data_IF_473969648344
#
_entry.id   IF_473969648344
#
_cell.length_a   1.000
_cell.length_b   1.000
_cell.length_c   1.000
_cell.angle_alpha   90.00
_cell.angle_beta   90.00
_cell.angle_gamma   90.00
#
_symmetry.space_group_name_H-M   'P 1'
#
loop_
_entity.id
_entity.type
_entity.pdbx_description
1 polymer ?
#
# COMPACT_ATOMS: atom_id res chain seq x y z
N UNK A 1 3.30 60.30 -3.66
CA UNK A 1 1.71 61.15 -3.21
C UNK A 1 1.39 59.51 -2.34
N UNK A 2 0.63 59.85 -1.36
CA UNK A 2 -0.55 59.26 -0.41
C UNK A 2 -0.41 57.96 -0.18
N UNK A 3 0.08 57.99 1.16
CA UNK A 3 -0.14 56.77 2.10
C UNK A 3 -1.98 56.36 1.50
N UNK A 4 -2.14 54.78 1.71
CA UNK A 4 -2.81 54.23 3.17
C UNK A 4 -2.96 52.65 2.82
N UNK A 5 -2.88 52.45 4.37
CA UNK A 5 -3.40 51.13 4.61
C UNK A 5 -4.68 50.65 4.77
N UNK A 6 -5.61 50.23 4.91
CA UNK A 6 -6.66 49.27 6.03
C UNK A 6 -6.41 47.85 5.46
N UNK A 7 -7.02 47.65 7.08
CA UNK A 7 -7.61 46.10 7.67
C UNK A 7 -8.80 46.53 7.83
N UNK A 8 -10.09 46.02 7.70
CA UNK A 8 -10.95 45.92 8.41
C UNK A 8 -11.96 44.51 8.37
N UNK A 9 -11.53 44.33 9.96
CA UNK A 9 -13.21 43.32 10.79
C UNK A 9 -14.03 43.38 10.97
N UNK A 10 -15.09 42.55 10.49
CA UNK A 10 -16.65 43.20 10.28
C UNK A 10 -17.05 41.64 11.07
N UNK A 11 -17.77 41.50 12.23
CA UNK A 11 -18.65 40.28 13.44
C UNK A 11 -20.05 41.36 12.77
N UNK A 12 -21.11 40.37 12.90
CA UNK A 12 -22.18 40.25 13.62
C UNK A 12 -23.67 39.95 12.27
N UNK A 13 -24.54 38.77 12.73
CA UNK A 13 -24.92 38.32 14.16
C UNK A 13 -26.29 37.82 14.00
N UNK A 14 -26.87 36.56 14.60
CA UNK A 14 -28.06 36.13 15.04
C UNK A 14 -29.17 35.28 14.48
N UNK A 15 -29.32 33.79 14.93
CA UNK A 15 -30.32 33.25 15.05
C UNK A 15 -30.67 32.00 15.92
N UNK A 16 -31.19 32.17 16.99
CA UNK A 16 -31.33 30.74 17.80
C UNK A 16 -32.66 30.36 17.23
N UNK A 17 -32.84 29.01 17.41
CA UNK A 17 -34.01 28.03 17.89
C UNK A 17 -33.46 26.85 18.39
N UNK A 18 -34.07 26.59 19.58
CA UNK A 18 -34.18 25.29 20.88
C UNK A 18 -35.41 24.89 20.24
N UNK A 19 -34.76 22.95 20.31
CA UNK A 19 -35.78 22.06 20.63
C UNK A 19 -35.14 20.96 21.48
N UNK A 20 -35.03 20.81 22.85
CA UNK A 20 -34.85 19.98 23.46
C UNK A 20 -35.38 18.25 22.61
N UNK A 21 -34.36 17.44 22.96
CA UNK A 21 -34.70 15.73 22.84
C UNK A 21 -33.90 15.10 23.48
N UNK A 22 -34.14 14.90 24.65
CA UNK A 22 -33.32 13.84 25.47
C UNK A 22 -32.89 12.16 24.60
N UNK A 23 -31.78 12.12 24.44
CA UNK A 23 -31.00 10.83 24.23
C UNK A 23 -29.77 10.48 24.88
N UNK A 24 -30.61 9.46 25.38
CA UNK A 24 -30.11 8.20 26.04
C UNK A 24 -28.22 7.96 25.50
N UNK A 25 -27.45 8.79 26.37
CA UNK A 25 -26.09 8.40 25.72
C UNK A 25 -25.86 6.70 26.15
N UNK A 26 -25.02 6.43 24.93
CA UNK A 26 -24.20 5.32 24.98
C UNK A 26 -22.43 5.79 24.29
N UNK A 27 -21.68 4.28 24.54
CA UNK A 27 -20.31 5.05 24.44
C UNK A 27 -20.24 3.69 23.00
N UNK A 28 -18.62 4.49 22.54
CA UNK A 28 -18.12 3.73 21.05
C UNK A 28 -16.34 4.08 21.40
N UNK A 29 -15.67 3.60 20.21
CA UNK A 29 -14.29 3.35 20.52
C UNK A 29 -13.75 4.33 19.46
N UNK A 30 -12.18 5.18 19.88
CA UNK A 30 -11.21 5.06 18.92
C UNK A 30 -10.63 4.45 17.80
N UNK A 31 -10.22 5.53 16.71
CA UNK A 31 -10.16 4.56 15.60
C UNK A 31 -8.28 4.60 16.06
N UNK A 32 -7.67 3.14 15.70
CA UNK A 32 -6.19 3.28 15.98
C UNK A 32 -5.11 3.53 15.26
N UNK A 33 -5.77 3.87 14.16
CA UNK A 33 -4.92 5.17 13.74
C UNK A 33 -4.68 6.20 13.45
N UNK A 34 -5.46 7.12 14.64
CA UNK A 34 -5.04 8.23 14.73
C UNK A 34 -4.16 7.92 16.34
N UNK A 35 -3.42 7.30 16.78
CA UNK A 35 -2.54 6.41 17.98
C UNK A 35 -1.01 6.47 17.01
N UNK A 36 -0.72 6.87 15.64
CA UNK A 36 0.26 6.87 14.93
C UNK A 36 1.43 8.57 16.09
N UNK A 37 1.59 8.21 17.76
CA UNK A 37 2.60 8.90 17.46
C UNK A 37 3.91 8.86 17.52
N UNK A 38 5.13 9.13 17.70
CA UNK A 38 6.45 8.64 17.62
C UNK A 38 6.27 8.24 19.14
N UNK A 39 6.93 6.86 18.95
CA UNK A 39 7.10 6.38 20.03
C UNK A 39 8.62 6.11 21.00
N UNK A 40 8.78 7.59 20.69
CA UNK A 40 10.29 7.72 21.34
C UNK A 40 10.97 7.21 22.45
N UNK A 41 9.78 6.99 23.46
CA UNK A 41 9.65 6.72 25.22
C UNK A 41 10.11 5.29 25.47
N UNK A 42 10.05 4.21 24.37
CA UNK A 42 10.16 2.65 24.32
C UNK A 42 11.79 2.46 23.82
N UNK A 43 12.15 1.43 24.27
CA UNK A 43 13.47 0.95 24.09
C UNK A 43 13.81 0.31 22.88
N UNK A 44 14.41 0.75 22.23
CA UNK A 44 14.81 -0.36 20.91
C UNK A 44 15.21 -1.30 20.75
N UNK A 45 15.28 -2.38 20.48
CA UNK A 45 16.20 -3.77 20.17
C UNK A 45 16.35 -3.86 19.11
N UNK A 46 17.85 -4.87 18.65
CA UNK A 46 18.05 -5.16 17.17
C UNK A 46 18.92 -6.33 17.30
N UNK A 47 18.41 -7.11 16.70
CA UNK A 47 18.90 -8.20 16.33
C UNK A 47 20.15 -8.32 15.07
N UNK A 48 20.98 -8.90 15.24
CA UNK A 48 21.58 -8.80 13.79
C UNK A 48 22.77 -9.84 13.64
N UNK A 49 22.69 -10.10 11.96
CA UNK A 49 22.98 -11.23 11.19
C UNK A 49 24.49 -10.72 10.15
N UNK A 50 24.59 -11.49 9.20
CA UNK A 50 25.66 -11.47 8.24
C UNK A 50 25.65 -10.25 7.68
N UNK A 51 24.23 -10.13 6.91
CA UNK A 51 23.44 -9.61 6.38
C UNK A 51 22.85 -8.52 6.41
N UNK A 52 21.74 -8.69 7.66
CA UNK A 52 20.86 -7.72 8.38
C UNK A 52 20.98 -7.49 9.63
N UNK A 53 20.62 -6.21 10.46
CA UNK A 53 19.79 -5.52 11.29
C UNK A 53 18.08 -5.51 11.17
N UNK A 54 17.56 -6.09 12.26
CA UNK A 54 15.93 -5.93 12.34
C UNK A 54 15.73 -5.20 14.12
N UNK A 55 15.16 -4.48 14.39
CA UNK A 55 14.98 -3.21 14.89
C UNK A 55 13.47 -3.18 15.23
N UNK A 56 13.11 -3.54 16.54
CA UNK A 56 11.85 -3.52 16.67
C UNK A 56 11.63 -3.15 18.15
N UNK A 57 10.15 -2.33 18.61
CA UNK A 57 10.31 -1.69 19.76
C UNK A 57 9.58 -2.56 21.29
N UNK A 58 9.91 -2.79 22.07
CA UNK A 58 9.46 -3.63 23.40
C UNK A 58 8.09 -2.77 23.09
N UNK A 59 6.48 -3.92 23.50
CA UNK A 59 5.32 -4.46 23.16
C UNK A 59 4.82 -3.14 24.66
N UNK A 60 5.88 -3.20 25.73
CA UNK A 60 5.26 -2.42 26.70
C UNK A 60 6.11 -1.40 27.59
N UNK A 61 5.99 -0.31 28.27
CA UNK A 61 7.25 0.42 28.58
C UNK A 61 7.99 -0.26 29.65
N UNK A 62 9.02 -0.85 29.84
CA UNK A 62 8.97 -1.38 31.48
C UNK A 62 9.14 -0.41 32.27
N UNK A 63 8.38 -1.53 33.23
CA UNK A 63 7.54 -0.63 34.52
C UNK A 63 9.38 -0.49 35.41
N UNK A 64 9.82 0.59 35.31
CA UNK A 64 11.17 1.18 35.93
C UNK A 64 10.18 1.96 37.00
N UNK A 65 11.03 1.28 38.23
CA UNK A 65 10.41 1.17 39.96
C UNK A 65 10.64 2.45 39.95
N UNK A 66 10.00 3.85 38.97
CA UNK A 66 9.92 5.25 39.46
C UNK A 66 8.06 5.54 40.41
N UNK A 67 8.19 5.66 41.29
CA UNK A 67 6.97 6.11 41.64
C UNK A 67 6.05 5.67 42.77
N UNK A 68 6.30 4.78 43.58
CA UNK A 68 6.06 4.86 44.69
C UNK A 68 7.02 3.97 45.82
N UNK A 69 8.01 4.65 46.60
CA UNK A 69 8.16 4.28 47.92
C UNK A 69 6.79 4.19 48.96
N UNK A 70 6.54 2.70 48.82
CA UNK A 70 6.30 1.72 49.98
C UNK A 70 6.65 0.99 50.28
N UNK A 71 7.89 1.74 51.60
CA UNK A 71 8.64 1.01 52.06
C UNK A 71 7.52 -0.07 53.42
N UNK A 72 7.92 -1.56 53.03
CA UNK A 72 7.00 -2.65 53.51
C UNK A 72 7.44 -3.77 53.16
N UNK A 73 8.91 -3.83 54.04
CA UNK A 73 8.94 -5.21 54.55
C UNK A 73 8.72 -6.11 53.48
N UNK A 74 9.81 -6.93 53.19
CA UNK A 74 10.50 -8.18 53.27
C UNK A 74 9.44 -9.24 52.41
N UNK A 75 9.67 -9.10 51.13
CA UNK A 75 9.23 -10.28 49.97
C UNK A 75 9.77 -10.02 48.64
N UNK A 76 10.64 -10.54 48.50
CA UNK A 76 11.78 -10.98 46.89
C UNK A 76 10.49 -11.32 45.62
N UNK A 77 9.40 -10.48 45.50
CA UNK A 77 9.03 -10.30 44.17
C UNK A 77 9.54 -11.52 43.35
N UNK A 78 9.61 -12.40 42.71
CA UNK A 78 9.86 -13.02 41.60
C UNK A 78 9.10 -12.64 40.88
N UNK A 79 8.99 -11.39 39.49
CA UNK A 79 7.97 -10.82 39.20
C UNK A 79 8.67 -10.25 37.76
N UNK A 80 9.43 -11.42 37.07
CA UNK A 80 10.22 -10.89 35.80
C UNK A 80 9.92 -11.68 34.51
N UNK A 81 8.50 -11.84 34.24
CA UNK A 81 7.67 -12.43 32.95
C UNK A 81 8.19 -11.15 32.11
N UNK A 82 8.68 -11.61 31.04
CA UNK A 82 8.23 -10.63 29.93
C UNK A 82 6.67 -10.60 29.08
N UNK A 83 6.42 -9.00 29.08
CA UNK A 83 5.16 -8.85 28.70
C UNK A 83 4.89 -10.04 27.70
N UNK A 84 3.54 -10.49 27.28
CA UNK A 84 3.39 -11.22 26.25
C UNK A 84 3.66 -10.84 25.03
N UNK A 85 3.14 -9.74 24.93
CA UNK A 85 3.32 -8.82 23.46
C UNK A 85 4.31 -8.42 22.77
N UNK A 86 5.86 -8.46 24.03
CA UNK A 86 7.02 -8.25 23.86
C UNK A 86 7.70 -9.81 23.18
N UNK A 87 7.14 -10.60 23.71
CA UNK A 87 7.51 -11.95 23.28
C UNK A 87 7.34 -12.26 21.81
N UNK A 88 6.34 -12.10 21.33
CA UNK A 88 5.67 -11.98 20.34
C UNK A 88 6.63 -10.84 19.43
N UNK A 89 6.72 -9.79 19.86
CA UNK A 89 7.74 -9.09 18.51
C UNK A 89 8.62 -10.00 18.18
N UNK A 90 9.19 -9.89 19.56
CA UNK A 90 10.80 -10.77 19.07
C UNK A 90 10.43 -11.93 18.66
N UNK A 91 9.99 -12.79 18.81
CA UNK A 91 9.87 -13.86 18.00
C UNK A 91 9.42 -13.65 16.59
N UNK A 92 8.55 -12.46 16.55
CA UNK A 92 8.33 -12.27 14.43
C UNK A 92 9.70 -11.71 14.24
N UNK A 93 10.64 -10.70 15.13
CA UNK A 93 12.01 -10.39 14.50
C UNK A 93 12.63 -11.50 14.55
N UNK A 94 12.96 -12.71 15.20
CA UNK A 94 13.53 -13.58 14.87
C UNK A 94 13.50 -14.51 13.54
N UNK A 95 12.36 -14.48 13.42
CA UNK A 95 11.39 -15.26 11.96
C UNK A 95 12.21 -14.73 10.71
N UNK A 96 11.56 -13.11 10.86
CA UNK A 96 11.98 -12.36 9.97
C UNK A 96 13.25 -12.33 9.31
N UNK A 97 14.25 -12.28 10.68
CA UNK A 97 15.94 -12.27 10.07
C UNK A 97 16.18 -13.48 9.43
N UNK A 98 15.78 -14.59 9.68
CA UNK A 98 15.71 -15.89 9.30
C UNK A 98 15.35 -16.27 8.06
N UNK A 99 14.35 -15.30 8.07
CA UNK A 99 13.48 -14.93 6.21
C UNK A 99 14.74 -14.08 5.32
N UNK A 100 14.83 -13.36 6.19
CA UNK A 100 15.97 -12.30 5.07
C UNK A 100 17.38 -12.92 4.51
N UNK A 101 17.80 -13.84 5.52
CA UNK A 101 18.91 -14.04 5.28
C UNK A 101 18.96 -15.14 4.58
N UNK A 102 18.05 -16.48 4.59
CA UNK A 102 17.67 -17.51 3.49
C UNK A 102 17.31 -17.14 2.29
N UNK A 103 16.86 -15.43 2.14
CA UNK A 103 16.23 -14.87 0.45
C UNK A 103 17.64 -14.12 0.15
N UNK A 104 18.90 -13.95 1.09
CA UNK A 104 20.02 -12.99 0.58
C UNK A 104 20.94 -13.07 -0.77
N UNK A 105 20.98 -14.58 -0.43
CA UNK A 105 21.79 -15.07 -1.69
C UNK A 105 21.07 -15.41 -3.19
N UNK A 106 20.37 -16.06 -3.30
CA UNK A 106 19.40 -16.14 -4.03
C UNK A 106 19.07 -14.60 -4.55
N UNK A 107 18.89 -13.53 -3.83
CA UNK A 107 18.55 -12.49 -4.84
C UNK A 107 19.86 -11.45 -5.31
N UNK A 108 20.41 -11.42 -3.97
CA UNK A 108 22.20 -10.90 -4.75
C UNK A 108 22.71 -11.65 -5.72
N UNK A 109 22.44 -13.05 -5.70
CA UNK A 109 23.07 -13.81 -7.17
C UNK A 109 22.84 -13.47 -8.45
N UNK A 110 21.38 -13.24 -8.34
CA UNK A 110 20.47 -12.99 -9.53
C UNK A 110 21.18 -11.51 -10.32
N UNK A 111 21.13 -10.33 -9.60
CA UNK A 111 21.64 -9.21 -9.71
C UNK A 111 23.40 -9.33 -9.89
N UNK A 112 23.69 -10.24 -8.96
CA UNK A 112 25.43 -9.99 -9.04
C UNK A 112 25.56 -8.55 -8.25
N UNK A 113 24.86 -7.88 -7.44
CA UNK A 113 25.14 -6.76 -6.69
C UNK A 113 24.59 -7.48 -5.51
N UNK A 114 25.26 -6.88 -4.50
CA UNK A 114 25.12 -6.77 -2.72
C UNK A 114 25.11 -5.33 -2.54
N UNK A 115 24.22 -5.32 -1.43
CA UNK A 115 24.04 -4.02 -0.77
C UNK A 115 25.11 -3.44 0.09
N UNK A 116 25.99 -2.45 -0.29
CA UNK A 116 27.38 -2.25 0.27
C UNK A 116 27.43 -1.95 1.89
N UNK A 117 26.26 -2.48 2.62
CA UNK A 117 26.12 -2.16 3.93
C UNK A 117 24.95 -2.96 4.45
N UNK A 118 25.01 -3.53 6.14
CA UNK A 118 23.70 -4.51 5.87
C UNK A 118 22.63 -3.47 6.03
N UNK A 119 21.40 -4.31 5.45
CA UNK A 119 19.82 -3.68 5.35
C UNK A 119 19.08 -3.81 6.53
N UNK A 120 18.70 -2.41 7.14
CA UNK A 120 18.33 -2.50 8.22
C UNK A 120 16.21 -2.76 8.12
N UNK A 121 15.62 -3.27 8.89
CA UNK A 121 14.57 -3.98 8.73
C UNK A 121 13.73 -2.79 9.87
N UNK A 122 13.35 -2.63 10.01
CA UNK A 122 12.39 -1.50 11.22
C UNK A 122 10.45 -2.22 11.17
N UNK A 123 10.35 -2.95 12.36
CA UNK A 123 9.34 -3.53 12.36
C UNK A 123 8.11 -2.77 13.30
N UNK A 124 7.16 -2.42 12.74
CA UNK A 124 5.68 -1.88 13.21
C UNK A 124 4.33 -2.60 13.29
N UNK A 125 4.12 -2.17 14.70
CA UNK A 125 3.14 -3.68 15.18
C UNK A 125 1.83 -2.71 15.95
N UNK A 126 1.66 -1.28 15.92
CA UNK A 126 1.15 -0.65 17.10
C UNK A 126 0.00 0.12 16.14
N UNK A 127 -0.29 0.02 15.05
CA UNK A 127 -1.26 0.25 14.16
C UNK A 127 -1.82 -1.03 13.06
N UNK A 128 -2.85 -1.10 13.11
CA UNK A 128 -3.75 -1.73 12.38
C UNK A 128 -3.87 -1.40 11.06
N UNK A 129 -2.51 -1.64 10.61
CA UNK A 129 -2.31 -1.37 9.01
C UNK A 129 -1.01 -2.27 8.90
N UNK A 130 -1.41 -2.88 7.57
CA UNK A 130 -0.27 -3.86 6.74
C UNK A 130 0.65 -3.33 5.67
N UNK A 131 1.90 -3.20 5.43
CA UNK A 131 2.63 -2.69 3.99
C UNK A 131 3.96 -3.36 4.72
N UNK A 132 4.41 -3.06 3.43
CA UNK A 132 6.05 -2.69 3.13
C UNK A 132 6.06 -1.50 2.41
N UNK A 133 7.80 -1.17 3.08
CA UNK A 133 8.73 -0.11 2.31
C UNK A 133 10.10 0.12 1.86
N UNK A 134 10.28 -0.23 1.17
CA UNK A 134 12.05 -0.30 0.92
C UNK A 134 12.53 1.26 0.78
N UNK A 135 13.55 1.54 1.25
CA UNK A 135 14.51 2.67 1.26
C UNK A 135 15.48 2.37 0.39
N UNK A 136 16.24 2.09 -0.71
CA UNK A 136 17.11 1.65 -1.51
C UNK A 136 17.94 2.66 -1.13
N UNK A 137 17.85 4.17 -1.09
CA UNK A 137 18.86 4.57 -0.63
C UNK A 137 20.31 4.74 0.52
N UNK A 138 19.25 4.03 1.56
CA UNK A 138 19.44 3.68 3.13
C UNK A 138 19.67 2.75 3.54
N UNK A 139 19.67 1.67 2.25
CA UNK A 139 19.67 0.23 2.93
C UNK A 139 18.64 0.00 4.05
N UNK A 140 17.07 0.67 4.05
CA UNK A 140 16.17 0.23 4.87
C UNK A 140 14.84 -0.38 4.51
N UNK A 141 14.28 -1.56 5.63
CA UNK A 141 13.05 -1.77 4.80
C UNK A 141 12.36 -1.20 6.09
N UNK A 142 11.45 -0.66 5.74
CA UNK A 142 9.90 -1.16 6.80
C UNK A 142 8.85 -1.78 6.51
N UNK A 143 8.33 -2.59 7.93
CA UNK A 143 7.52 -3.72 7.66
C UNK A 143 6.60 -3.42 9.02
N UNK A 144 5.26 -3.87 8.24
CA UNK A 144 4.02 -3.88 9.46
C UNK A 144 3.26 -5.23 9.52
N UNK A 145 3.83 -5.65 11.04
CA UNK A 145 3.58 -7.08 11.09
C UNK A 145 2.29 -7.66 11.05
N UNK A 146 1.42 -6.67 10.84
CA UNK A 146 0.06 -7.06 10.87
C UNK A 146 -0.13 -7.71 9.51
N UNK A 147 -0.63 -9.07 8.94
CA UNK A 147 -0.61 -9.31 7.07
C UNK A 147 -1.25 -8.57 6.88
N UNK A 148 -0.53 -8.24 5.18
CA UNK A 148 -1.99 -7.65 4.48
C UNK A 148 -2.59 -8.29 3.76
N UNK A 149 -3.98 -8.17 4.07
CA UNK A 149 -4.79 -9.20 3.70
C UNK A 149 -5.91 -7.71 2.49
N UNK A 150 -5.49 -8.07 1.01
CA UNK A 150 -5.78 -7.66 -0.05
C UNK A 150 -6.69 -8.57 -0.75
N UNK A 151 -8.10 -7.99 -1.06
CA UNK A 151 -9.20 -8.94 -1.98
C UNK A 151 -8.60 -9.14 -3.64
N UNK A 152 -7.39 -8.15 -3.85
CA UNK A 152 -7.00 -8.65 -5.30
C UNK A 152 -5.91 -9.26 -5.31
N UNK A 153 -5.27 -9.97 -4.19
CA UNK A 153 -4.17 -10.75 -4.59
C UNK A 153 -4.74 -12.23 -3.64
N UNK A 154 -3.89 -13.23 -4.60
CA UNK A 154 -4.56 -14.59 -3.31
C UNK A 154 -3.85 -14.65 -1.70
N UNK A 155 -3.82 -15.60 -1.14
CA UNK A 155 -2.97 -15.99 0.27
C UNK A 155 -1.75 -16.29 0.05
N UNK A 156 -1.04 -15.59 0.67
CA UNK A 156 0.54 -15.60 0.92
C UNK A 156 1.30 -16.06 1.99
N UNK A 157 2.40 -16.62 2.24
CA UNK A 157 2.80 -16.43 3.67
C UNK A 157 3.69 -15.19 3.56
N UNK A 158 3.01 -14.07 4.29
CA UNK A 158 2.95 -12.63 4.44
C UNK A 158 4.89 -11.87 4.47
N UNK A 159 5.38 -12.98 5.53
CA UNK A 159 6.57 -12.51 6.15
C UNK A 159 7.45 -13.02 4.95
N UNK A 160 7.49 -14.06 4.36
CA UNK A 160 8.07 -14.11 3.39
C UNK A 160 8.19 -13.52 1.71
N UNK A 161 7.05 -13.20 1.57
CA UNK A 161 6.66 -12.25 0.12
C UNK A 161 7.24 -11.14 0.69
N UNK A 162 6.60 -10.34 1.45
CA UNK A 162 7.20 -8.81 2.04
C UNK A 162 8.60 -8.46 1.85
N UNK A 163 9.07 -9.43 2.96
CA UNK A 163 10.46 -9.38 2.67
C UNK A 163 11.46 -9.49 1.69
N UNK A 164 11.12 -10.46 0.90
CA UNK A 164 11.33 -10.84 -0.19
C UNK A 164 11.26 -9.80 -1.64
N UNK A 165 10.10 -9.28 -1.47
CA UNK A 165 9.35 -8.05 -2.38
C UNK A 165 10.32 -6.82 -1.94
N UNK A 166 10.55 -6.33 -1.19
CA UNK A 166 10.79 -4.99 -0.50
C UNK A 166 12.89 -5.30 -0.67
N UNK A 167 13.08 -6.63 -0.18
CA UNK A 167 14.60 -6.38 -0.45
C UNK A 167 14.98 -6.60 -2.27
N UNK A 168 14.12 -7.49 -2.96
CA UNK A 168 14.19 -7.55 -4.17
C UNK A 168 14.13 -5.57 -4.92
N UNK A 169 13.89 -5.33 -4.58
CA UNK A 169 13.51 -3.42 -4.53
C UNK A 169 14.84 -2.82 -3.93
N UNK A 170 15.63 -3.16 -3.04
CA UNK A 170 16.71 -2.65 -2.87
C UNK A 170 17.91 -3.02 -3.68
N UNK A 171 17.74 -4.29 -3.86
CA UNK A 171 18.89 -4.92 -4.96
C UNK A 171 18.89 -4.29 -6.02
N UNK A 172 17.71 -4.65 -6.75
CA UNK A 172 17.27 -4.56 -8.22
C UNK A 172 17.64 -2.83 -8.58
N UNK A 173 16.93 -1.96 -7.57
CA UNK A 173 17.11 -0.41 -8.28
C UNK A 173 18.49 -0.31 -8.09
N UNK A 174 19.55 -0.58 -6.85
CA UNK A 174 20.64 -0.27 -6.95
C UNK A 174 21.41 -0.63 -8.25
N UNK A 175 20.65 -2.07 -8.52
CA UNK A 175 21.45 -2.48 -9.73
C UNK A 175 21.33 -1.45 -11.19
N UNK A 176 20.37 -1.03 -10.87
CA UNK A 176 19.94 0.09 -12.31
C UNK A 176 20.45 1.59 -11.94
N UNK A 177 21.08 1.74 -10.84
CA UNK A 177 21.58 3.24 -10.23
C UNK A 177 22.77 3.83 -11.62
N UNK A 178 22.40 4.52 -12.21
CA UNK A 178 23.40 5.47 -12.73
C UNK A 178 24.62 5.86 -11.92
N UNK A 179 24.19 5.86 -10.60
CA UNK A 179 25.34 6.76 -10.02
C UNK A 179 25.48 5.97 -8.17
N UNK A 180 26.29 6.33 -7.49
CA UNK A 180 26.22 5.84 -6.02
C UNK A 180 25.06 6.43 -5.18
N UNK A 181 24.74 5.69 -4.35
CA UNK A 181 23.66 5.65 -3.51
C UNK A 181 23.39 7.31 -2.74
N UNK A 182 24.47 7.64 -2.68
CA UNK A 182 24.93 9.06 -1.79
C UNK A 182 24.45 10.35 -2.92
N UNK A 183 24.49 10.20 -3.88
CA UNK A 183 24.50 11.04 -5.12
C UNK A 183 22.98 11.11 -5.74
N UNK A 184 21.94 11.45 -4.99
CA UNK A 184 20.67 11.09 -5.74
C UNK A 184 20.15 11.61 -6.76
N UNK A 185 20.36 13.21 -7.18
CA UNK A 185 20.06 13.61 -8.10
C UNK A 185 21.24 14.77 -8.02
N UNK A 186 21.45 15.35 -9.24
CA UNK A 186 22.65 16.36 -9.89
C UNK A 186 21.61 17.06 -10.81
N UNK A 187 21.90 18.49 -10.44
CA UNK A 187 21.02 19.59 -11.26
C UNK A 187 21.78 20.17 -12.10
N UNK A 188 21.89 20.34 -13.51
CA UNK A 188 22.48 21.50 -14.11
C UNK A 188 21.39 22.63 -14.26
N UNK A 189 21.92 24.07 -13.37
CA UNK A 189 21.20 25.30 -12.85
C UNK A 189 22.03 25.94 -13.89
N UNK A 190 20.85 26.98 -14.86
CA UNK A 190 21.71 28.06 -15.23
C UNK A 190 20.58 29.22 -14.85
N UNK A 191 21.44 30.68 -14.52
CA UNK A 191 21.32 31.54 -13.97
C UNK A 191 20.86 32.72 -14.42
N UNK A 192 20.28 33.58 -15.11
CA UNK A 192 20.32 34.54 -15.80
C UNK A 192 19.97 35.72 -14.64
N UNK A 193 20.96 36.69 -14.57
CA UNK A 193 21.04 37.75 -13.22
C UNK A 193 20.01 38.97 -14.05
N UNK A 194 19.41 39.82 -13.13
CA UNK A 194 19.63 41.37 -14.09
C UNK A 194 20.62 42.50 -13.76
N UNK A 195 20.64 43.12 -14.83
CA UNK A 195 21.66 44.08 -14.64
C UNK A 195 21.25 45.31 -13.33
N UNK A 196 22.95 44.86 -12.54
CA UNK A 196 22.63 46.03 -11.02
C UNK A 196 21.95 47.30 -11.41
N UNK A 197 21.27 47.77 -10.41
CA UNK A 197 21.13 49.34 -10.17
C UNK A 197 21.98 50.09 -9.27
N UNK A 198 23.08 49.57 -8.28
CA UNK A 198 23.17 49.64 -7.39
C UNK A 198 25.30 49.46 -7.64
N UNK A 199 25.97 50.25 -7.48
CA UNK A 199 27.56 49.90 -7.70
C UNK A 199 28.12 49.34 -6.49
N UNK A 200 27.61 49.09 -5.86
CA UNK A 200 27.70 48.34 -4.36
C UNK A 200 27.71 47.10 -4.20
N UNK A 201 26.64 46.31 -5.49
CA UNK A 201 26.60 45.17 -5.18
C UNK A 201 26.95 44.45 -6.88
N UNK A 202 27.45 43.01 -6.81
CA UNK A 202 28.22 42.01 -8.07
C UNK A 202 26.83 41.90 -8.62
N UNK A 203 25.90 41.52 -8.40
CA UNK A 203 25.24 40.93 -9.63
C UNK A 203 23.64 41.19 -8.85
N UNK A 204 22.09 41.51 -9.73
CA UNK A 204 21.29 41.86 -9.46
C UNK A 204 20.44 40.40 -9.28
N UNK A 205 19.25 40.67 -8.88
CA UNK A 205 18.39 39.34 -8.67
C UNK A 205 18.21 38.13 -9.75
N UNK A 206 18.56 37.16 -9.84
CA UNK A 206 17.84 35.97 -10.83
C UNK A 206 16.57 36.47 -11.44
N UNK A 207 16.57 36.87 -13.00
CA UNK A 207 15.49 36.81 -13.65
C UNK A 207 14.98 35.49 -14.25
N UNK A 208 15.74 34.90 -14.46
CA UNK A 208 15.72 33.40 -15.31
C UNK A 208 16.37 32.46 -14.71
N UNK A 209 15.35 31.26 -14.18
CA UNK A 209 16.33 29.98 -13.62
C UNK A 209 15.73 28.63 -15.11
N UNK A 210 16.85 28.22 -15.48
CA UNK A 210 16.77 26.62 -15.88
C UNK A 210 17.25 26.13 -15.24
N UNK A 211 16.16 25.08 -15.06
CA UNK A 211 17.27 23.25 -13.80
C UNK A 211 16.79 22.12 -14.74
N UNK A 212 18.01 21.28 -14.66
CA UNK A 212 17.71 20.51 -15.59
C UNK A 212 18.22 19.52 -14.62
N UNK A 213 17.56 18.39 -13.90
CA UNK A 213 17.70 17.43 -13.28
C UNK A 213 18.43 15.90 -13.66
N UNK A 214 19.04 15.41 -13.33
CA UNK A 214 19.82 14.39 -13.16
C UNK A 214 19.59 12.81 -12.06
N UNK A 215 18.43 12.93 -12.25
CA UNK A 215 17.98 11.41 -11.36
C UNK A 215 19.15 10.61 -11.77
N UNK A 216 19.47 10.16 -10.16
CA UNK A 216 19.90 8.60 -10.49
C UNK A 216 19.72 7.52 -10.55
N UNK A 217 18.01 8.01 -10.57
CA UNK A 217 17.28 6.02 -10.70
C UNK A 217 16.31 6.55 -11.73
N UNK A 218 15.90 5.80 -12.52
CA UNK A 218 15.07 6.14 -13.65
C UNK A 218 14.30 4.81 -14.14
N UNK A 219 13.81 4.49 -13.17
CA UNK A 219 13.11 2.53 -13.15
C UNK A 219 11.19 2.90 -13.80
N UNK A 220 10.87 2.15 -14.26
CA UNK A 220 9.57 2.54 -14.60
C UNK A 220 8.65 1.39 -13.42
N UNK A 221 7.57 2.44 -12.55
CA UNK A 221 6.73 1.36 -11.60
C UNK A 221 6.68 0.07 -11.94
N UNK A 222 5.75 -0.39 -13.17
CA UNK A 222 6.08 -1.51 -13.59
C UNK A 222 7.00 -2.55 -13.22
N UNK A 223 7.99 -2.05 -13.61
CA UNK A 223 9.64 -3.09 -14.17
C UNK A 223 10.19 -3.48 -12.26
N UNK A 224 9.65 -1.76 -11.68
CA UNK A 224 10.39 -2.09 -9.71
C UNK A 224 9.13 -3.17 -9.45
N UNK A 225 8.13 -3.24 -9.28
CA UNK A 225 6.89 -4.03 -8.92
C UNK A 225 6.94 -5.24 -9.37
N UNK A 226 7.00 -5.21 -10.90
CA UNK A 226 7.15 -6.46 -11.07
C UNK A 226 8.40 -7.79 -11.10
N UNK A 227 9.30 -6.73 -10.41
CA UNK A 227 10.37 -7.71 -10.62
C UNK A 227 10.75 -7.95 -9.15
N UNK A 228 9.88 -6.94 -8.66
CA UNK A 228 9.81 -7.54 -6.78
C UNK A 228 8.55 -8.85 -6.51
N UNK A 229 7.69 -8.61 -7.39
CA UNK A 229 6.77 -10.01 -7.06
C UNK A 229 7.15 -11.24 -7.87
N UNK A 230 8.23 -10.84 -9.20
CA UNK A 230 8.99 -12.18 -9.73
C UNK A 230 10.17 -13.07 -8.52
N UNK A 231 10.98 -11.78 -8.02
CA UNK A 231 11.61 -11.96 -7.21
C UNK A 231 13.05 -13.19 -8.09
N UNK A 232 13.01 -14.61 -7.72
CA UNK A 232 13.86 -15.47 -8.02
C UNK A 232 12.97 -16.57 -8.97
N UNK A 233 13.52 -17.37 -9.51
CA UNK A 233 12.92 -19.09 -9.71
C UNK A 233 13.13 -19.71 -8.48
N UNK A 234 14.56 -19.56 -8.01
CA UNK A 234 14.85 -20.12 -6.57
C UNK A 234 13.80 -20.00 -5.42
N UNK A 235 13.57 -18.38 -5.43
CA UNK A 235 12.74 -17.75 -4.18
C UNK A 235 11.31 -17.07 -4.70
N UNK A 236 10.53 -18.17 -4.75
CA UNK A 236 9.15 -17.31 -5.14
C UNK A 236 7.59 -17.43 -4.56
N UNK A 237 7.83 -16.45 -3.51
CA UNK A 237 6.86 -16.14 -2.21
C UNK A 237 5.82 -15.61 -3.19
N UNK A 238 5.59 -14.82 -4.07
CA UNK A 238 4.52 -14.14 -4.31
C UNK A 238 4.41 -15.12 -6.32
N UNK A 239 3.11 -15.38 -5.99
CA UNK A 239 2.71 -16.69 -6.97
C UNK A 239 1.70 -15.82 -7.93
N UNK A 240 1.56 -16.13 -9.04
CA UNK A 240 0.58 -16.09 -10.17
C UNK A 240 -0.70 -16.44 -9.66
N UNK A 241 -1.14 -16.04 -8.94
CA UNK A 241 -2.68 -16.69 -8.16
C UNK A 241 -4.21 -16.26 -8.92
N UNK A 242 -5.14 -17.15 -8.96
CA UNK A 242 -6.70 -16.88 -9.13
C UNK A 242 -7.35 -15.78 -9.20
N UNK A 243 -6.70 -14.36 -8.34
CA UNK A 243 -7.31 -13.60 -8.58
C UNK A 243 -6.44 -12.75 -9.55
N UNK A 244 -5.14 -12.64 -9.67
CA UNK A 244 -4.28 -11.47 -10.41
C UNK A 244 -4.74 -12.08 -11.77
N UNK A 245 -4.86 -13.96 -11.93
CA UNK A 245 -5.19 -13.73 -13.60
C UNK A 245 -6.53 -13.39 -14.08
N UNK A 246 -7.84 -13.69 -12.93
CA UNK A 246 -9.17 -12.54 -13.05
C UNK A 246 -8.86 -11.42 -13.09
N UNK A 247 -7.82 -10.87 -12.13
CA UNK A 247 -8.31 -9.22 -12.58
C UNK A 247 -7.59 -8.78 -13.72
N UNK A 248 -6.25 -9.51 -14.00
CA UNK A 248 -5.34 -9.24 -15.41
C UNK A 248 -5.86 -9.43 -16.44
N UNK A 249 -7.05 -11.00 -16.91
CA UNK A 249 -7.86 -11.71 -17.96
C UNK A 249 -9.03 -10.41 -18.27
N UNK A 250 -9.63 -10.11 -16.81
CA UNK A 250 -11.04 -9.39 -16.89
C UNK A 250 -10.63 -7.91 -18.05
N UNK A 251 -9.67 -7.28 -17.32
CA UNK A 251 -8.85 -5.64 -18.12
C UNK A 251 -9.00 -6.59 -19.53
N UNK A 252 -7.65 -7.05 -19.51
CA UNK A 252 -7.38 -7.55 -21.30
C UNK A 252 -8.60 -7.75 -21.79
N UNK A 253 -9.57 -8.33 -21.70
CA UNK A 253 -10.92 -8.78 -22.29
C UNK A 253 -11.54 -8.00 -22.40
N UNK A 254 -11.61 -7.38 -21.52
CA UNK A 254 -12.22 -5.91 -21.24
C UNK A 254 -11.86 -4.51 -21.86
N UNK A 255 -10.79 -4.67 -22.86
CA UNK A 255 -10.29 -3.38 -23.07
C UNK A 255 -9.77 -2.16 -21.99
N UNK A 256 -9.43 -2.71 -20.99
CA UNK A 256 -9.10 -1.78 -19.89
C UNK A 256 -7.91 -1.45 -19.33
N UNK A 257 -6.73 -2.76 -20.28
CA UNK A 257 -5.85 -2.63 -20.24
C UNK A 257 -4.41 -1.27 -19.71
N UNK A 258 -3.58 -1.47 -18.70
CA UNK A 258 -2.82 -0.04 -19.18
C UNK A 258 -1.96 0.08 -20.41
N UNK A 259 -1.40 0.73 -21.28
CA UNK A 259 -0.66 0.94 -22.24
C UNK A 259 1.47 0.48 -21.25
N UNK A 260 2.16 0.48 -22.10
CA UNK A 260 3.39 0.11 -21.43
C UNK A 260 3.86 1.75 -21.07
N UNK A 261 3.73 3.18 -21.35
CA UNK A 261 4.02 3.90 -21.00
C UNK A 261 3.37 3.72 -19.54
N UNK A 262 1.83 4.02 -19.82
CA UNK A 262 1.20 4.10 -18.35
C UNK A 262 1.53 3.11 -17.61
N UNK A 263 1.80 2.42 -17.70
CA UNK A 263 2.65 1.68 -16.39
C UNK A 263 3.57 2.10 -15.73
N UNK A 264 4.54 2.88 -16.14
CA UNK A 264 5.90 3.47 -15.65
C UNK A 264 5.62 4.46 -15.04
N UNK A 265 4.57 4.94 -13.98
CA UNK A 265 4.02 5.92 -12.87
C UNK A 265 2.66 5.35 -12.28
N UNK A 266 2.83 5.73 -11.16
CA UNK A 266 1.80 5.18 -10.19
C UNK A 266 0.80 6.96 -9.72
N UNK A 267 1.22 7.72 -10.56
CA UNK A 267 0.56 9.45 -10.55
C UNK A 267 -0.41 9.53 -11.29
N UNK A 268 -1.77 10.10 -10.86
CA UNK A 268 -2.90 9.98 -11.64
C UNK A 268 -3.97 8.73 -11.72
N UNK A 269 -3.39 7.43 -10.94
CA UNK A 269 -4.25 6.13 -10.76
C UNK A 269 -4.92 5.89 -9.61
N UNK A 270 -6.31 5.89 -9.99
CA UNK A 270 -7.36 4.98 -8.87
C UNK A 270 -6.63 3.97 -8.25
N UNK A 271 -7.31 3.73 -7.40
CA UNK A 271 -6.68 2.28 -6.40
C UNK A 271 -6.60 1.15 -7.24
N UNK A 272 -7.71 0.76 -8.35
CA UNK A 272 -7.76 -0.38 -9.28
C UNK A 272 -6.60 -0.30 -10.07
N UNK A 273 -6.40 0.79 -10.66
CA UNK A 273 -5.14 1.14 -12.09
C UNK A 273 -3.94 0.92 -11.22
N UNK A 274 -3.56 1.17 -10.07
CA UNK A 274 -2.59 1.08 -9.40
C UNK A 274 -2.06 -0.60 -9.14
N UNK A 275 -3.05 -1.24 -8.35
CA UNK A 275 -2.80 -2.87 -8.42
C UNK A 275 -2.71 -3.45 -9.92
N UNK A 276 -3.44 -2.49 -10.70
CA UNK A 276 -3.13 -3.24 -12.11
C UNK A 276 -1.29 -2.82 -12.80
N UNK A 277 -1.00 -1.80 -12.58
CA UNK A 277 0.59 -1.78 -12.44
C UNK A 277 1.45 -3.15 -11.87
N UNK A 278 1.24 -3.28 -10.48
CA UNK A 278 1.42 -4.01 -10.06
C UNK A 278 0.99 -5.58 -10.94
N UNK A 279 0.16 -6.44 -11.05
CA UNK A 279 -0.35 -7.31 -11.45
C UNK A 279 0.08 -7.46 -13.03
N UNK A 280 -0.35 -6.19 -14.07
CA UNK A 280 0.05 -6.39 -15.26
C UNK A 280 1.75 -6.32 -15.67
N UNK A 281 2.45 -5.01 -14.45
CA UNK A 281 3.58 -5.75 -14.39
C UNK A 281 4.12 -7.05 -14.31
N UNK A 282 3.27 -7.45 -13.27
CA UNK A 282 4.81 -9.08 -12.59
C UNK A 282 4.02 -9.99 -13.89
N UNK A 283 2.65 -10.25 -14.58
CA UNK A 283 2.83 -11.05 -15.98
C UNK A 283 3.72 -10.55 -17.05
N UNK A 284 4.01 -8.99 -17.43
CA UNK A 284 4.70 -8.97 -18.14
C UNK A 284 6.70 -9.39 -18.15
N UNK A 285 7.05 -9.25 -16.41
CA UNK A 285 7.68 -9.72 -15.90
C UNK A 285 8.01 -11.29 -16.62
N UNK A 286 6.92 -11.77 -15.95
CA UNK A 286 7.21 -13.35 -16.01
C UNK A 286 7.49 -14.01 -17.49
N UNK A 287 6.60 -12.86 -18.53
CA UNK A 287 7.09 -12.79 -19.88
C UNK A 287 8.40 -13.17 -20.77
N UNK A 288 9.05 -11.80 -20.23
CA UNK A 288 10.23 -11.96 -20.29
C UNK A 288 11.37 -12.93 -19.64
N UNK A 289 10.82 -13.59 -18.15
CA UNK A 289 11.37 -14.24 -17.38
C UNK A 289 11.54 -16.02 -18.25
N UNK A 290 10.38 -16.10 -19.08
CA UNK A 290 10.09 -17.09 -19.67
C UNK A 290 10.83 -17.37 -20.50
N UNK A 291 10.98 -15.98 -21.30
CA UNK A 291 11.52 -16.26 -22.48
C UNK A 291 12.70 -16.02 -22.86
N UNK A 292 13.72 -15.14 -21.55
CA UNK A 292 14.73 -15.08 -21.77
C UNK A 292 15.82 -15.44 -20.84
N UNK A 293 14.66 -16.09 -19.86
CA UNK A 293 15.64 -16.62 -18.12
C UNK A 293 15.79 -15.44 -17.59
N UNK A 294 15.32 -15.84 -16.28
CA UNK A 294 15.38 -14.51 -14.86
C UNK A 294 16.20 -13.68 -15.07
N UNK A 295 17.56 -14.39 -15.62
CA UNK A 295 19.08 -13.54 -15.58
C UNK A 295 18.67 -12.33 -16.77
N UNK A 296 17.43 -12.20 -17.53
CA UNK A 296 17.49 -10.72 -18.36
C UNK A 296 16.77 -9.92 -17.55
N UNK A 297 16.12 -10.28 -16.37
CA UNK A 297 16.06 -8.85 -15.47
C UNK A 297 16.96 -8.21 -14.93
N UNK A 298 18.17 -9.05 -14.43
CA UNK A 298 19.68 -8.87 -14.04
C UNK A 298 20.08 -7.55 -14.84
N UNK A 299 20.43 -8.59 -16.20
CA UNK A 299 21.09 -7.78 -17.54
C UNK A 299 20.39 -6.60 -18.03
N UNK A 300 18.71 -6.15 -17.78
CA UNK A 300 18.25 -5.05 -18.28
C UNK A 300 18.69 -3.91 -17.34
N UNK A 301 18.80 -4.37 -16.25
CA UNK A 301 18.83 -3.54 -14.99
C UNK A 301 20.29 -2.82 -14.76
N UNK A 302 21.56 -4.14 -15.41
CA UNK A 302 22.70 -3.48 -15.15
C UNK A 302 22.86 -2.41 -16.53
N UNK A 303 22.30 -3.14 -17.69
CA UNK A 303 21.91 -2.07 -19.00
C UNK A 303 21.63 -0.58 -18.85
N UNK A 304 20.38 -0.29 -17.92
CA UNK A 304 20.21 0.81 -17.50
C UNK A 304 20.97 1.60 -16.91
N UNK A 305 21.53 1.20 -15.68
CA UNK A 305 22.61 1.68 -15.35
C UNK A 305 23.93 2.22 -16.07
N UNK A 306 24.29 2.07 -16.88
CA UNK A 306 25.05 2.25 -18.17
C UNK A 306 25.02 3.83 -18.51
N UNK A 307 24.25 4.51 -18.71
CA UNK A 307 24.19 6.37 -18.38
C UNK A 307 23.38 6.58 -19.76
N UNK A 308 22.71 7.38 -19.85
CA UNK A 308 22.85 7.95 -21.19
C UNK A 308 21.40 7.74 -21.55
N UNK A 309 20.77 6.87 -21.10
CA UNK A 309 19.73 6.34 -21.66
C UNK A 309 18.22 6.70 -19.93
N UNK A 310 17.08 7.71 -20.45
CA UNK A 310 16.07 7.53 -19.90
C UNK A 310 15.15 6.22 -20.16
N UNK A 311 15.11 5.81 -21.47
CA UNK A 311 13.61 5.25 -21.71
C UNK A 311 14.15 3.35 -22.01
N UNK A 312 13.59 3.08 -20.83
CA UNK A 312 13.30 1.60 -20.40
C UNK A 312 13.25 0.82 -21.77
N UNK A 313 12.74 1.09 -23.04
CA UNK A 313 12.19 0.31 -24.27
C UNK A 313 13.03 -0.10 -24.72
N UNK A 314 14.13 1.10 -25.13
CA UNK A 314 15.91 0.92 -25.72
C UNK A 314 16.26 0.31 -25.03
N UNK A 315 16.48 0.44 -23.38
CA UNK A 315 17.15 -0.59 -22.64
C UNK A 315 17.17 -2.37 -23.01
N UNK A 316 15.50 -2.43 -22.81
CA UNK A 316 15.35 -3.76 -23.22
C UNK A 316 15.57 -4.42 -24.84
N UNK A 317 15.68 -3.53 -25.41
CA UNK A 317 16.18 -3.46 -27.04
C UNK A 317 17.35 -4.15 -26.81
N UNK A 318 18.42 -3.45 -26.40
CA UNK A 318 19.85 -3.86 -26.26
C UNK A 318 20.08 -5.11 -25.68
N UNK A 319 19.60 -5.38 -24.62
CA UNK A 319 19.38 -6.61 -24.05
C UNK A 319 18.93 -7.81 -24.73
N UNK A 320 17.52 -7.75 -25.44
CA UNK A 320 16.57 -8.87 -25.82
C UNK A 320 16.90 -9.03 -27.67
N UNK A 321 17.43 -7.71 -27.86
CA UNK A 321 17.15 -7.61 -29.28
C UNK A 321 15.83 -6.93 -30.01
N UNK A 322 14.59 -6.64 -28.94
CA UNK A 322 13.37 -6.67 -29.19
C UNK A 322 13.40 -5.07 -28.30
N UNK A 323 12.54 -3.88 -28.76
CA UNK A 323 12.11 -2.59 -27.95
C UNK A 323 11.00 -3.43 -26.85
N UNK A 324 10.99 -2.87 -25.98
CA UNK A 324 10.32 -2.76 -24.60
C UNK A 324 8.83 -3.11 -24.98
N UNK A 325 8.71 -1.78 -25.90
CA UNK A 325 7.48 -1.47 -26.64
C UNK A 325 6.41 -2.72 -27.51
N UNK A 326 7.68 -3.35 -28.29
CA UNK A 326 7.39 -4.55 -29.23
C UNK A 326 7.13 -5.76 -29.14
N UNK A 327 8.19 -5.79 -27.37
CA UNK A 327 7.81 -7.00 -26.75
C UNK A 327 6.28 -6.86 -25.63
N UNK A 328 6.09 -6.03 -25.04
CA UNK A 328 4.79 -5.68 -24.49
C UNK A 328 3.85 -6.05 -25.50
N UNK A 329 3.57 -5.14 -26.86
CA UNK A 329 2.59 -5.22 -27.49
C UNK A 329 2.59 -6.66 -27.94
N UNK A 330 3.71 -7.89 -28.39
CA UNK A 330 3.06 -9.19 -28.71
C UNK A 330 2.70 -9.92 -27.27
N UNK A 331 3.01 -9.63 -26.15
CA UNK A 331 2.70 -10.16 -25.11
C UNK A 331 1.49 -10.00 -24.70
N UNK A 332 0.51 -8.72 -24.72
CA UNK A 332 -1.17 -8.49 -24.68
C UNK A 332 -1.67 -9.40 -25.63
N UNK A 333 -1.18 -9.08 -27.27
CA UNK A 333 -1.81 -9.68 -28.11
C UNK A 333 -1.94 -11.18 -27.67
N UNK A 334 -0.40 -11.65 -27.49
CA UNK A 334 -0.61 -13.44 -27.47
C UNK A 334 -1.51 -13.78 -25.88
N UNK A 335 -1.72 -13.30 -24.75
CA UNK A 335 -2.47 -13.31 -23.42
C UNK A 335 -4.16 -13.41 -23.85
N UNK A 336 -3.98 -12.18 -25.28
CA UNK A 336 -5.49 -11.62 -25.53
C UNK A 336 -6.28 -13.36 -26.39
N UNK A 337 -5.17 -13.63 -27.34
CA UNK A 337 -5.29 -14.79 -27.83
C UNK A 337 -5.44 -15.88 -27.68
N UNK A 338 -4.68 -16.26 -26.37
CA UNK A 338 -5.05 -17.24 -25.35
C UNK A 338 -6.20 -17.32 -24.27
N UNK A 339 -6.61 -16.21 -23.67
CA UNK A 339 -7.99 -16.02 -23.55
C UNK A 339 -8.75 -15.97 -23.75
N UNK A 340 -9.09 -15.46 -25.08
CA UNK A 340 -10.19 -15.76 -25.84
C UNK A 340 -10.12 -16.97 -26.53
N UNK A 341 -9.52 -17.91 -26.80
CA UNK A 341 -9.53 -19.25 -27.23
C UNK A 341 -9.94 -20.14 -26.22
N UNK A 342 -9.91 -19.80 -25.07
CA UNK A 342 -9.91 -20.57 -23.98
C UNK A 342 -11.42 -20.20 -23.40
N UNK A 343 -12.07 -18.77 -23.81
CA UNK A 343 -13.21 -18.79 -23.54
C UNK A 343 -14.37 -19.52 -24.44
N UNK A 344 -14.06 -19.28 -25.78
CA UNK A 344 -14.74 -19.99 -26.76
C UNK A 344 -14.24 -21.81 -27.06
N UNK A 345 -13.50 -21.96 -25.66
CA UNK A 345 -13.98 -23.45 -25.67
C UNK A 345 -14.49 -23.79 -24.31
N UNK A 346 -15.06 -23.10 -24.02
CA UNK A 346 -16.04 -23.40 -22.19
C UNK A 346 -17.47 -22.60 -22.85
N UNK A 347 -17.41 -22.29 -24.34
CA UNK A 347 -18.46 -21.58 -24.84
C UNK A 347 -19.83 -22.81 -24.56
N UNK A 348 -19.81 -23.97 -25.05
CA UNK A 348 -21.30 -25.03 -24.64
C UNK A 348 -21.08 -25.12 -23.63
N UNK A 349 -20.52 -24.60 -22.31
CA UNK A 349 -20.24 -25.48 -21.09
C UNK A 349 -20.96 -24.21 -20.48
N UNK A 350 -21.28 -22.83 -20.87
CA UNK A 350 -22.29 -21.53 -20.30
C UNK A 350 -22.72 -22.47 -19.27
N UNK A 351 -22.95 -21.70 -17.84
CA UNK A 351 -24.19 -22.31 -16.79
C UNK A 351 -25.03 -20.63 -17.05
N UNK A 352 -26.14 -21.16 -17.35
CA UNK A 352 -27.42 -20.30 -17.93
C UNK A 352 -27.03 -18.94 -17.75
N UNK A 353 -27.93 -18.11 -18.56
CA UNK A 353 -28.27 -16.81 -18.40
C UNK A 353 -28.04 -16.09 -17.19
N UNK A 354 -27.63 -15.43 -17.15
CA UNK A 354 -27.14 -14.76 -15.46
C UNK A 354 -27.56 -13.55 -15.48
N UNK A 355 -28.79 -13.80 -14.43
CA UNK A 355 -29.13 -11.93 -14.32
C UNK A 355 -27.73 -11.05 -13.63
N UNK A 356 -28.21 -10.13 -14.26
CA UNK A 356 -26.86 -8.70 -14.03
C UNK A 356 -27.55 -8.21 -13.40
N UNK A 357 -26.84 -7.96 -11.98
CA UNK A 357 -26.99 -6.69 -10.52
C UNK A 357 -26.01 -5.49 -11.18
N UNK A 358 -27.36 -4.49 -11.79
CA UNK A 358 -26.22 -2.74 -11.55
C UNK A 358 -25.43 -2.93 -10.68
N UNK A 359 -24.50 -2.77 -10.20
CA UNK A 359 -23.21 -2.23 -8.95
C UNK A 359 -22.44 -1.28 -9.28
N UNK A 360 -22.49 -0.30 -9.15
CA UNK A 360 -21.09 0.78 -9.39
C UNK A 360 -19.71 0.27 -8.59
N UNK A 361 -18.47 1.03 -8.62
CA UNK A 361 -17.20 0.28 -7.68
C UNK A 361 -16.80 -0.97 -8.34
N UNK A 362 -15.26 -0.72 -8.11
CA UNK A 362 -14.93 -2.10 -8.74
C UNK A 362 -14.47 -3.32 -7.64
N UNK A 363 -14.80 -2.49 -5.83
CA UNK A 363 -15.48 -3.42 -4.88
C UNK A 363 -16.56 -3.80 -4.39
N UNK A 364 -17.23 -5.02 -4.87
CA UNK A 364 -18.28 -4.92 -4.65
C UNK A 364 -18.05 -6.61 -3.19
N UNK A 365 -18.53 -6.73 -2.82
CA UNK A 365 -17.82 -7.84 -1.53
C UNK A 365 -18.62 -7.67 -0.53
N UNK A 366 -18.74 -9.26 -0.27
CA UNK A 366 -19.52 -10.12 0.55
C UNK A 366 -21.27 -9.52 0.72
N UNK A 367 -21.68 -9.96 -0.70
CA UNK A 367 -23.25 -9.58 -0.81
C UNK A 367 -23.97 -10.44 -0.13
N UNK A 368 -25.05 -10.13 0.58
CA UNK A 368 -26.29 -10.68 1.74
C UNK A 368 -27.42 -10.24 1.56
N UNK A 369 -28.32 -11.13 1.96
CA UNK A 369 -29.13 -10.86 1.88
C UNK A 369 -30.36 -10.19 2.86
N UNK A 370 -31.01 -9.58 3.24
CA UNK A 370 -31.53 -9.30 4.64
C UNK A 370 -32.42 -10.16 5.18
N UNK A 371 -32.22 -10.84 6.16
CA UNK A 371 -33.47 -11.94 6.58
C UNK A 371 -34.94 -11.77 5.91
N UNK A 372 -35.59 -12.66 5.37
CA UNK A 372 -36.82 -12.53 5.62
C UNK A 372 -37.21 -11.18 4.33
N UNK A 373 -36.25 -11.06 3.47
CA UNK A 373 -36.52 -9.31 2.46
C UNK A 373 -35.77 -10.05 1.32
N UNK A 374 -36.19 -9.33 -0.23
CA UNK A 374 -35.29 -9.64 -0.99
C UNK A 374 -34.63 -8.44 -1.21
N UNK A 375 -33.99 -7.90 -0.47
CA UNK A 375 -32.76 -6.78 -0.13
C UNK A 375 -31.76 -7.43 0.12
N UNK A 376 -30.33 -6.69 -0.55
CA UNK A 376 -29.19 -7.20 -0.47
C UNK A 376 -28.30 -5.88 -0.30
N UNK A 377 -27.48 -6.57 0.53
CA UNK A 377 -26.55 -5.82 1.42
C UNK A 377 -25.09 -6.38 1.25
N UNK A 378 -24.10 -4.93 0.86
CA UNK A 378 -22.60 -5.54 0.43
C UNK A 378 -21.92 -4.37 0.75
N UNK A 379 -20.50 -4.49 0.80
CA UNK A 379 -19.44 -3.78 0.89
C UNK A 379 -19.18 -3.30 -0.35
N UNK A 380 -19.11 -2.11 -1.01
CA UNK A 380 -19.00 -1.57 -2.25
C UNK A 380 -17.91 0.35 -1.76
N UNK A 381 -17.12 0.06 -2.87
CA UNK A 381 -16.21 1.75 -2.57
C UNK A 381 -17.56 2.71 -3.67
N UNK A 382 -18.45 2.04 -4.57
CA UNK A 382 -19.33 2.98 -5.09
C UNK A 382 -18.94 3.84 -6.27
N UNK A 383 -18.78 4.85 -6.22
CA UNK A 383 -18.27 6.14 -6.92
C UNK A 383 -16.55 6.39 -6.52
N UNK A 384 -16.25 5.77 -5.94
CA UNK A 384 -14.64 6.56 -5.51
C UNK A 384 -13.64 5.86 -5.90
N UNK A 385 -12.63 6.30 -6.80
CA UNK A 385 -11.74 6.06 -7.02
C UNK A 385 -10.24 5.16 -6.25
N UNK A 386 -10.73 5.31 -5.04
CA UNK A 386 -9.83 4.77 -4.21
C UNK A 386 -10.73 3.31 -3.21
N UNK A 387 -9.95 2.30 -2.78
CA UNK A 387 -9.89 1.30 -2.31
C UNK A 387 -11.03 0.82 -0.93
N UNK A 388 -11.62 2.56 -0.36
CA UNK A 388 -12.37 2.13 0.44
C UNK A 388 -13.74 2.10 0.57
N UNK A 389 -14.34 1.15 1.16
CA UNK A 389 -15.69 0.93 0.94
C UNK A 389 -16.96 1.11 2.17
N UNK A 390 -17.72 1.35 1.61
CA UNK A 390 -18.76 1.88 2.61
C UNK A 390 -20.24 0.49 2.73
N UNK A 391 -20.68 0.42 3.46
CA UNK A 391 -21.68 -0.69 3.63
C UNK A 391 -22.82 -0.03 2.57
N UNK A 392 -23.56 -0.93 1.96
CA UNK A 392 -24.06 -0.80 0.62
C UNK A 392 -25.68 -1.60 1.04
N UNK A 393 -27.36 -1.14 0.65
CA UNK A 393 -28.17 -1.60 0.68
C UNK A 393 -29.00 -1.04 -0.89
N UNK A 394 -29.90 -1.96 -1.27
CA UNK A 394 -30.46 -2.09 -2.22
C UNK A 394 -31.67 -3.53 -2.19
N UNK A 395 -33.03 -3.27 -2.88
CA UNK A 395 -33.75 -4.24 -3.50
C UNK A 395 -33.68 -5.00 -4.93
N UNK A 396 -33.77 -6.22 -5.21
CA UNK A 396 -33.56 -6.93 -6.25
C UNK A 396 -33.88 -6.27 -7.52
N UNK A 397 -35.42 -5.60 -7.36
CA UNK A 397 -36.13 -4.39 -8.20
C UNK A 397 -34.91 -3.91 -8.32
N UNK A 398 -34.85 -2.77 -7.25
CA UNK A 398 -33.78 -1.51 -7.44
C UNK A 398 -32.35 -1.58 -8.29
N UNK A 399 -32.00 -2.79 -7.98
CA UNK A 399 -30.86 -3.44 -8.63
C UNK A 399 -30.40 -3.85 -9.83
N UNK A 400 -31.82 -4.51 -10.32
CA UNK A 400 -32.13 -4.77 -11.94
C UNK A 400 -32.65 -3.66 -13.15
N UNK A 401 -33.76 -2.27 -12.42
CA UNK A 401 -34.08 -0.97 -12.50
C UNK A 401 -32.84 0.26 -13.07
N UNK A 402 -31.55 -0.25 -13.21
CA UNK A 402 -30.52 0.67 -12.81
C UNK A 402 -30.68 1.93 -11.85
N UNK A 403 -31.37 1.95 -10.87
CA UNK A 403 -31.81 2.94 -9.66
C UNK A 403 -30.05 2.67 -8.87
N UNK A 404 -29.62 3.84 -8.42
CA UNK A 404 -28.53 3.94 -7.58
C UNK A 404 -28.46 3.67 -6.23
N UNK A 405 -27.68 2.47 -5.60
CA UNK A 405 -28.48 2.06 -4.19
C UNK A 405 -28.21 2.89 -3.14
N UNK A 406 -28.96 2.65 -1.98
CA UNK A 406 -28.82 3.31 -0.98
C UNK A 406 -27.24 3.09 -0.09
N UNK A 407 -26.60 4.10 0.58
CA UNK A 407 -25.33 3.58 1.33
C UNK A 407 -26.10 3.77 2.98
N UNK A 408 -26.01 2.86 3.17
CA UNK A 408 -26.53 2.49 4.79
C UNK A 408 -25.96 3.01 5.89
N UNK A 409 -23.95 3.10 5.57
CA UNK A 409 -23.38 4.04 6.63
C UNK A 409 -22.24 4.74 5.80
N UNK A 410 -22.15 5.80 5.82
CA UNK A 410 -20.87 6.89 5.59
C UNK A 410 -19.74 6.44 6.77
N UNK A 411 -19.11 5.61 6.24
CA UNK A 411 -17.65 5.48 7.18
C UNK A 411 -16.89 7.21 7.41
N UNK A 412 -17.16 7.39 8.89
CA UNK A 412 -16.88 8.99 8.70
C UNK A 412 -15.12 9.50 8.40
N UNK A 413 -15.50 10.37 7.26
CA UNK A 413 -14.47 11.00 6.95
C UNK A 413 -14.52 12.08 6.06
N UNK A 414 -15.81 12.37 5.30
CA UNK A 414 -16.54 13.23 4.59
C UNK A 414 -16.80 14.12 5.45
N UNK A 415 -16.48 14.61 6.34
CA UNK A 415 -17.00 15.50 7.48
C UNK A 415 -16.29 15.78 8.68
N UNK A 416 -15.61 17.10 8.68
CA UNK A 416 -15.18 17.27 10.02
C UNK A 416 -15.87 17.09 11.37
N UNK A 417 -15.59 15.94 12.35
CA UNK A 417 -16.60 15.82 13.20
C UNK A 417 -17.92 16.52 13.36
N UNK A 418 -18.94 16.01 13.21
CA UNK A 418 -20.17 16.56 13.48
C UNK A 418 -20.17 16.30 15.02
N UNK A 419 -20.46 17.39 15.88
CA UNK A 419 -20.23 17.21 17.44
C UNK A 419 -21.19 15.64 18.27
N UNK A 420 -21.59 15.26 17.24
CA UNK A 420 -22.58 13.75 17.51
C UNK A 420 -21.53 12.86 17.71
N UNK A 421 -20.62 13.02 17.04
CA UNK A 421 -19.62 11.77 17.12
C UNK A 421 -17.72 12.15 17.90
N UNK A 422 -17.69 13.17 18.53
CA UNK A 422 -16.43 13.74 18.56
C UNK A 422 -16.39 13.25 20.35
N UNK A 423 -17.16 12.30 20.94
CA UNK A 423 -17.08 12.19 22.72
C UNK A 423 -16.94 10.56 22.88
N UNK A 424 -16.95 9.97 22.15
CA UNK A 424 -16.43 8.54 22.74
C UNK A 424 -15.40 7.75 22.41
N UNK A 425 -14.16 8.17 22.91
CA UNK A 425 -12.95 8.36 23.14
C UNK A 425 -11.96 7.29 24.42
N UNK A 426 -12.20 6.78 25.57
CA UNK A 426 -11.59 6.06 25.78
C UNK A 426 -12.65 5.12 26.46
N UNK A 427 -11.20 3.89 26.80
CA UNK A 427 -11.24 2.55 27.52
C UNK A 427 -12.52 1.38 27.02
N UNK A 428 -11.92 0.46 26.84
CA UNK A 428 -12.17 -1.01 26.41
C UNK A 428 -12.55 -1.90 27.89
N UNK A 429 -13.21 -2.55 27.11
CA UNK A 429 -13.46 -3.99 28.38
C UNK A 429 -14.69 -3.62 29.33
N UNK A 430 -16.05 -3.79 28.73
CA UNK A 430 -16.82 -4.09 30.54
C UNK A 430 -18.41 -4.25 29.68
N UNK A 431 -18.62 -4.58 28.48
CA UNK A 431 -19.90 -5.17 27.57
C UNK A 431 -19.87 -6.67 26.99
N UNK A 432 -20.70 -7.88 27.62
CA UNK A 432 -20.75 -8.86 26.43
C UNK A 432 -20.75 -8.17 24.65
N UNK A 433 -20.07 -8.57 24.01
CA UNK A 433 -20.45 -8.11 22.97
C UNK A 433 -21.89 -8.39 22.21
N UNK A 434 -22.80 -7.95 21.93
CA UNK A 434 -24.14 -8.19 21.06
C UNK A 434 -23.67 -9.37 19.88
N UNK A 435 -22.81 -9.06 19.36
CA UNK A 435 -22.29 -10.22 18.20
C UNK A 435 -20.78 -10.75 18.57
N UNK A 436 -20.84 -12.20 19.06
CA UNK A 436 -19.70 -12.64 19.64
C UNK A 436 -18.47 -12.69 18.42
N UNK A 437 -19.14 -13.04 17.23
CA UNK A 437 -17.98 -13.26 16.16
C UNK A 437 -18.76 -12.99 14.91
N UNK A 438 -18.01 -11.88 14.38
CA UNK A 438 -17.78 -11.75 12.93
C UNK A 438 -17.87 -12.76 11.85
N UNK A 439 -18.24 -13.57 11.23
CA UNK A 439 -18.09 -14.09 10.22
C UNK A 439 -17.32 -13.43 8.87
N UNK A 440 -17.34 -12.15 9.08
CA UNK A 440 -16.98 -11.46 7.89
C UNK A 440 -16.89 -10.37 8.05
N UNK A 441 -16.73 -9.33 7.14
CA UNK A 441 -16.66 -7.94 6.88
C UNK A 441 -17.90 -7.51 7.34
N UNK A 442 -19.50 -8.16 7.52
CA UNK A 442 -19.88 -7.80 8.30
C UNK A 442 -21.19 -8.78 8.94
N UNK A 443 -22.12 -8.23 10.05
CA UNK A 443 -22.71 -9.59 10.04
C UNK A 443 -24.03 -8.94 11.16
N UNK A 444 -25.31 -9.53 11.07
CA UNK A 444 -26.42 -9.31 11.27
C UNK A 444 -26.76 -10.17 12.55
N UNK A 445 -27.44 -8.85 13.64
CA UNK A 445 -27.88 -9.90 14.77
C UNK A 445 -29.43 -10.55 14.41
N UNK A 446 -29.69 -11.76 15.29
CA UNK A 446 -30.48 -12.56 14.90
C UNK A 446 -31.43 -12.14 14.76
N UNK A 447 -32.55 -11.27 14.78
CA UNK A 447 -33.49 -10.86 14.18
C UNK A 447 -33.24 -9.90 13.46
N UNK A 448 -32.22 -9.15 12.64
CA UNK A 448 -31.91 -8.75 11.01
C UNK A 448 -31.81 -7.38 11.47
N UNK A 449 -32.36 -6.75 12.44
CA UNK A 449 -32.87 -5.28 12.84
C UNK A 449 -31.30 -4.36 13.08
N UNK A 450 -30.40 -5.06 13.41
CA UNK A 450 -28.99 -4.59 13.65
C UNK A 450 -27.81 -5.18 12.82
N UNK A 451 -27.07 -4.52 12.60
CA UNK A 451 -25.80 -4.91 11.83
C UNK A 451 -24.31 -4.26 12.40
N UNK A 452 -23.55 -5.09 12.29
CA UNK A 452 -21.80 -4.70 12.58
C UNK A 452 -21.00 -4.68 11.50
N UNK A 453 -20.16 -4.07 10.79
CA UNK A 453 -19.31 -4.63 9.99
C UNK A 453 -18.05 -3.36 10.33
N UNK A 454 -16.84 -3.90 10.19
CA UNK A 454 -15.80 -3.42 9.77
C UNK A 454 -14.77 -2.71 8.81
#
# INVERSE_FOLDING_TARGET
MKRHAALITGLLGWSLCWTLGSTLSAWAQVSPWMLEYPQNHLEWNTLESEHFLVHYQDGCEKRTEMGLQSKQKGEQSKDGAPCPEQTHVEEAAQAILQIAESIYEPITGLYGHEPNTKVSIILKDRVDYSNGAAYFFDNTIDIWLPSLDTPLRGTHEWYKNVITHEFTHIVQIQTMMTRRRSVPVVYLQWLAYENERRPDVLYGFPRHVVTVPFASVGIPAWMAEGTAQFMTDSVNYDQWDTHRDMLFRTRLLGGTSLGFEEMGTFTSKSSIERETVYNQGFAFTRYLGDRFGEEVLAKISREAASGGKTDISVVIERVTGRSGKALFDAFMQEKQDEYTEWFRSMEQDRWADLDTLNVEGFYNMMPRFIPGTDSLVWLSNGDRDYARTRLMVASLDELTQNQTPTPLAVTQEEGWMSEAFGHYSAHGLLQEPLVDYLTGGFSFSPTGDRIVYT
#
